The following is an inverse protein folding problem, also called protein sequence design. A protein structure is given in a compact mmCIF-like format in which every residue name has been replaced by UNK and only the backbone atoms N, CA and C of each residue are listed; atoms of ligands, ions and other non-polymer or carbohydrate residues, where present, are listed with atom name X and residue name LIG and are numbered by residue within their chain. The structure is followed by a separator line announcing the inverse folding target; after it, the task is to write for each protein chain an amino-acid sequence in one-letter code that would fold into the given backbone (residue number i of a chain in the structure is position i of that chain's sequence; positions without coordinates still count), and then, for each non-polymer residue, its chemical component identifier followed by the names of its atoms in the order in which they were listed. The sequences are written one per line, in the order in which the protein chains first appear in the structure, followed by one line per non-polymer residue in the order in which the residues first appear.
data_IF_195036672190
#
_entry.id   IF_195036672190
#
_cell.length_a   1.000
_cell.length_b   1.000
_cell.length_c   1.000
_cell.angle_alpha   90.00
_cell.angle_beta   90.00
_cell.angle_gamma   90.00
#
_symmetry.space_group_name_H-M   'P 1'
#
loop_
_entity.id
_entity.type
_entity.pdbx_description
1 polymer ?
#
# COMPACT_ATOMS: atom_id res chain seq x y z
N UNK A 1 43.82 82.40 39.33
CA UNK A 1 43.63 81.39 40.13
C UNK A 1 43.63 80.14 38.95
N UNK A 2 44.80 79.88 37.87
CA UNK A 2 45.71 79.66 37.82
C UNK A 2 45.58 77.50 37.57
N UNK A 3 46.11 77.05 36.30
CA UNK A 3 47.16 76.92 35.47
C UNK A 3 46.16 76.46 34.35
N UNK A 4 47.10 76.86 33.28
CA UNK A 4 47.94 76.67 31.84
C UNK A 4 48.63 74.93 32.15
N UNK A 5 48.98 74.64 30.94
CA UNK A 5 48.44 74.37 29.28
C UNK A 5 49.06 72.82 28.95
N UNK A 6 48.82 71.98 27.84
CA UNK A 6 49.50 71.70 26.77
C UNK A 6 48.35 71.05 25.21
N UNK A 7 48.47 71.90 24.45
CA UNK A 7 48.04 72.20 22.84
C UNK A 7 48.68 70.81 21.93
N UNK A 8 48.79 70.13 20.92
CA UNK A 8 47.19 70.80 20.25
C UNK A 8 46.81 70.00 18.90
N UNK A 9 45.95 70.16 18.31
CA UNK A 9 45.48 69.49 17.01
C UNK A 9 45.48 67.89 16.87
N UNK A 10 43.53 67.42 16.35
CA UNK A 10 43.61 67.17 15.09
C UNK A 10 42.39 66.37 14.66
N UNK A 11 41.71 67.03 13.75
CA UNK A 11 41.20 66.49 12.67
C UNK A 11 40.23 64.99 13.35
N UNK A 12 38.70 65.35 12.80
CA UNK A 12 37.64 64.54 12.83
C UNK A 12 38.00 63.04 12.10
N UNK A 13 38.03 61.68 11.83
CA UNK A 13 38.13 61.17 11.14
C UNK A 13 36.95 61.18 10.03
N UNK A 14 37.16 60.83 8.65
CA UNK A 14 36.94 60.64 7.56
C UNK A 14 35.97 59.75 7.41
N UNK A 15 34.58 59.57 6.99
CA UNK A 15 34.48 58.63 6.59
C UNK A 15 34.45 58.03 5.51
N UNK A 16 35.28 57.05 4.98
CA UNK A 16 35.59 55.82 4.20
C UNK A 16 36.35 54.78 4.84
N UNK A 17 35.97 53.39 5.13
CA UNK A 17 37.18 52.32 5.00
C UNK A 17 35.77 51.32 5.43
N UNK A 18 35.29 50.31 5.23
CA UNK A 18 35.49 48.85 5.23
C UNK A 18 34.18 48.51 4.09
N UNK A 19 34.22 48.61 2.68
CA UNK A 19 33.90 48.14 1.88
C UNK A 19 34.89 47.16 1.30
N UNK A 20 35.03 46.38 1.77
CA UNK A 20 36.09 45.53 1.24
C UNK A 20 36.66 43.74 1.43
N UNK A 21 34.98 43.26 2.24
CA UNK A 21 35.04 41.81 2.52
C UNK A 21 33.92 41.08 1.76
N UNK A 22 33.38 41.71 0.75
CA UNK A 22 32.33 41.09 -0.28
C UNK A 22 32.94 40.65 -1.80
N UNK A 23 34.28 40.51 -1.73
CA UNK A 23 34.33 40.70 -3.37
C UNK A 23 35.18 39.02 -3.39
N UNK A 24 35.81 38.44 -2.19
CA UNK A 24 36.69 37.48 -2.22
C UNK A 24 36.35 36.07 -2.75
N UNK A 25 34.71 35.71 -3.41
CA UNK A 25 34.23 34.36 -3.66
C UNK A 25 33.46 34.57 -4.97
N UNK A 26 33.76 35.97 -5.87
CA UNK A 26 34.01 35.83 -7.48
C UNK A 26 34.87 35.74 -8.17
N UNK A 27 36.03 35.35 -7.31
CA UNK A 27 37.31 35.35 -8.81
C UNK A 27 37.59 33.63 -9.21
N UNK A 28 36.56 32.78 -9.36
CA UNK A 28 37.10 31.49 -10.12
C UNK A 28 35.57 31.37 -11.00
N UNK A 29 35.01 32.10 -11.85
CA UNK A 29 34.47 32.35 -12.63
C UNK A 29 34.37 33.10 -13.98
N UNK A 30 36.17 32.70 -14.40
CA UNK A 30 36.22 33.27 -15.71
C UNK A 30 37.18 32.31 -16.48
N UNK A 31 36.22 31.56 -16.86
CA UNK A 31 36.63 30.85 -18.61
C UNK A 31 35.76 29.81 -18.79
N UNK A 32 34.69 30.03 -19.72
CA UNK A 32 33.86 28.86 -20.40
C UNK A 32 33.00 30.02 -21.31
N UNK A 33 33.06 29.94 -22.90
CA UNK A 33 32.76 30.10 -23.94
C UNK A 33 31.29 30.36 -24.07
N UNK A 34 30.43 31.15 -24.81
CA UNK A 34 29.39 31.61 -25.64
C UNK A 34 28.12 29.97 -25.33
N UNK A 35 27.92 29.31 -24.27
CA UNK A 35 27.55 28.52 -24.56
C UNK A 35 26.39 28.54 -24.03
N UNK A 36 24.78 29.10 -25.11
CA UNK A 36 23.57 28.70 -24.74
C UNK A 36 23.15 27.47 -24.23
N UNK A 37 22.47 27.62 -23.27
CA UNK A 37 21.93 25.96 -22.71
C UNK A 37 20.58 25.90 -23.57
N UNK A 38 20.42 24.65 -24.01
CA UNK A 38 19.33 24.17 -24.50
C UNK A 38 18.16 24.55 -24.34
N UNK A 39 17.27 25.37 -24.78
CA UNK A 39 15.86 24.95 -24.72
C UNK A 39 14.75 23.72 -24.63
N UNK A 40 14.74 22.71 -24.00
CA UNK A 40 14.15 21.34 -24.12
C UNK A 40 12.90 21.73 -24.22
N UNK A 41 11.96 20.54 -25.02
CA UNK A 41 10.84 20.53 -24.94
C UNK A 41 9.88 22.12 -25.38
N UNK A 42 9.15 22.07 -24.20
CA UNK A 42 7.98 22.95 -24.03
C UNK A 42 8.40 24.46 -24.31
N UNK A 43 8.21 25.19 -25.12
CA UNK A 43 8.47 26.72 -25.09
C UNK A 43 7.94 27.51 -23.80
N UNK A 44 6.77 26.61 -22.97
CA UNK A 44 6.60 27.41 -21.84
C UNK A 44 7.11 27.07 -20.63
N UNK A 45 7.84 26.54 -20.97
CA UNK A 45 8.80 26.37 -19.59
C UNK A 45 10.42 26.96 -19.62
N UNK A 46 11.02 27.53 -18.93
CA UNK A 46 12.39 28.34 -18.59
C UNK A 46 13.20 27.38 -19.21
N UNK A 47 13.84 28.06 -20.20
CA UNK A 47 15.04 27.93 -20.84
C UNK A 47 16.09 26.97 -19.63
N UNK A 48 16.84 26.43 -19.47
CA UNK A 48 17.67 25.94 -18.54
C UNK A 48 18.89 26.45 -18.28
N UNK A 49 20.10 26.76 -17.14
CA UNK A 49 20.45 27.30 -16.50
C UNK A 49 21.78 27.02 -16.52
N UNK A 50 22.90 27.64 -17.04
CA UNK A 50 24.26 26.64 -16.69
C UNK A 50 25.19 26.72 -15.54
N UNK A 51 25.19 25.67 -15.25
CA UNK A 51 26.39 25.60 -14.09
C UNK A 51 27.51 24.29 -14.42
N UNK A 52 28.42 24.54 -13.89
CA UNK A 52 29.71 23.18 -13.67
C UNK A 52 28.74 22.02 -12.99
N UNK A 53 29.26 21.03 -13.49
CA UNK A 53 28.77 19.50 -12.93
C UNK A 53 29.36 19.64 -11.87
N UNK A 54 29.23 19.23 -10.53
CA UNK A 54 29.56 18.50 -9.16
C UNK A 54 30.71 17.20 -9.53
N UNK A 55 31.73 17.32 -8.68
CA UNK A 55 32.72 16.23 -8.99
C UNK A 55 32.26 15.33 -8.27
N UNK A 56 32.15 13.81 -9.07
CA UNK A 56 31.81 12.61 -8.48
C UNK A 56 32.53 12.42 -7.38
N UNK A 57 31.42 11.65 -5.93
CA UNK A 57 32.12 11.31 -4.77
C UNK A 57 33.08 10.50 -5.34
N UNK A 58 34.15 10.02 -4.57
CA UNK A 58 35.19 9.19 -4.60
C UNK A 58 34.49 8.06 -3.01
N UNK A 59 34.32 6.79 -4.03
CA UNK A 59 33.59 5.70 -3.13
C UNK A 59 34.71 5.25 -2.12
N UNK A 60 34.71 5.59 -0.82
CA UNK A 60 35.31 4.71 0.11
C UNK A 60 34.67 4.29 0.99
N UNK A 61 34.72 3.27 1.38
CA UNK A 61 34.00 2.14 2.75
C UNK A 61 33.39 3.08 3.57
N UNK A 62 33.58 4.04 3.88
CA UNK A 62 33.66 5.07 4.82
C UNK A 62 31.84 5.78 4.60
N UNK A 63 32.28 6.28 3.35
CA UNK A 63 31.12 6.60 2.49
C UNK A 63 30.32 6.34 2.11
N UNK A 64 30.24 4.69 2.17
CA UNK A 64 29.40 3.93 1.19
C UNK A 64 28.40 3.72 2.51
N UNK A 65 28.40 3.36 3.55
CA UNK A 65 27.91 3.60 5.10
C UNK A 65 27.20 4.77 5.25
N UNK A 66 27.74 5.84 5.19
CA UNK A 66 27.12 7.16 5.17
C UNK A 66 26.12 7.30 4.27
N UNK A 67 26.16 6.91 3.31
CA UNK A 67 24.96 6.97 1.67
C UNK A 67 23.80 6.05 2.44
N UNK A 68 24.21 4.71 2.62
CA UNK A 68 23.11 3.89 3.41
C UNK A 68 21.86 4.98 4.08
N UNK A 69 22.46 6.16 5.15
CA UNK A 69 21.69 6.37 6.29
C UNK A 69 20.58 7.20 6.03
N UNK A 70 20.81 7.93 4.54
CA UNK A 70 19.47 8.98 3.70
C UNK A 70 18.55 8.20 3.05
N UNK A 71 19.84 6.97 2.63
CA UNK A 71 18.75 6.08 1.65
C UNK A 71 17.57 5.83 2.24
N UNK A 72 18.11 4.76 3.39
CA UNK A 72 17.05 4.22 4.27
C UNK A 72 15.98 4.79 4.59
N UNK A 73 16.23 6.34 5.51
CA UNK A 73 15.95 7.27 6.13
C UNK A 73 14.64 7.46 4.78
N UNK A 74 15.01 8.05 3.52
CA UNK A 74 14.23 8.04 2.04
C UNK A 74 13.10 7.18 2.01
N UNK A 75 13.29 5.58 1.61
CA UNK A 75 13.33 4.31 1.10
C UNK A 75 12.31 4.09 2.38
N UNK A 76 12.23 4.20 3.37
CA UNK A 76 11.04 3.93 5.14
C UNK A 76 9.50 5.22 5.00
N UNK A 77 10.57 6.43 4.43
CA UNK A 77 9.12 7.39 3.91
C UNK A 77 8.41 6.71 2.75
N UNK A 78 9.07 6.16 2.43
CA UNK A 78 8.23 5.76 0.51
C UNK A 78 7.51 3.94 0.97
N UNK A 79 7.57 3.64 2.34
CA UNK A 79 6.41 2.65 2.64
C UNK A 79 5.26 2.98 3.59
N UNK A 80 4.30 2.75 2.50
CA UNK A 80 3.06 3.49 2.92
C UNK A 80 1.99 2.20 3.60
N UNK A 81 0.99 2.68 4.54
CA UNK A 81 0.56 1.84 4.72
C UNK A 81 -1.00 0.76 3.92
N UNK A 82 -1.14 0.77 3.06
CA UNK A 82 -1.71 0.41 1.81
C UNK A 82 -0.76 -0.87 1.45
N UNK A 83 0.63 -0.91 1.73
CA UNK A 83 1.01 -2.11 1.33
C UNK A 83 1.38 -3.08 2.34
N UNK A 84 1.47 -2.83 3.81
CA UNK A 84 1.30 -3.66 4.76
C UNK A 84 0.44 -4.04 5.10
N UNK A 85 -0.61 -3.89 4.52
CA UNK A 85 -2.27 -4.74 4.80
C UNK A 85 -1.96 -6.42 3.58
N UNK A 86 -1.58 -5.80 2.15
CA UNK A 86 -1.92 -6.24 1.32
C UNK A 86 -0.91 -7.15 0.57
N UNK A 87 0.48 -7.18 1.15
CA UNK A 87 1.81 -7.85 0.77
C UNK A 87 1.02 -9.07 1.88
N UNK A 88 0.92 -9.03 3.38
CA UNK A 88 0.74 -10.24 3.89
C UNK A 88 -0.43 -11.41 3.64
N UNK A 89 -1.42 -10.42 3.36
CA UNK A 89 -2.88 -10.93 2.81
C UNK A 89 -2.60 -12.04 1.38
N UNK A 90 -1.88 -11.49 0.74
CA UNK A 90 -1.69 -12.44 -0.67
C UNK A 90 -0.20 -13.46 -0.48
N UNK A 91 0.52 -13.31 0.27
CA UNK A 91 1.65 -14.13 0.84
C UNK A 91 0.72 -15.29 2.10
N UNK A 92 -0.13 -14.62 2.49
CA UNK A 92 -1.03 -15.74 3.04
C UNK A 92 -1.98 -16.67 2.13
N UNK A 93 -2.07 -16.06 1.17
CA UNK A 93 -3.03 -16.80 0.13
C UNK A 93 -2.71 -17.56 -1.33
N UNK A 94 -1.49 -17.46 -1.29
CA UNK A 94 -0.59 -17.78 -2.57
C UNK A 94 1.03 -18.03 -2.60
N UNK A 95 1.21 -18.11 -0.92
CA UNK A 95 2.86 -18.57 -0.65
C UNK A 95 3.64 -17.49 -1.05
N UNK A 96 4.80 -17.75 -1.16
CA UNK A 96 6.08 -16.90 -1.84
C UNK A 96 5.86 -16.65 -3.32
N UNK A 97 4.64 -17.47 -3.83
CA UNK A 97 4.54 -18.11 -5.36
C UNK A 97 4.49 -16.50 -6.29
N UNK A 98 4.26 -15.50 -5.98
CA UNK A 98 3.89 -14.43 -6.77
C UNK A 98 5.14 -13.15 -6.49
N UNK A 99 5.77 -13.93 -5.33
CA UNK A 99 6.79 -12.80 -4.87
C UNK A 99 7.80 -12.37 -6.17
N UNK A 100 7.68 -13.09 -7.63
CA UNK A 100 8.90 -12.68 -8.76
C UNK A 100 8.21 -11.43 -9.46
N UNK A 101 6.97 -10.92 -9.01
CA UNK A 101 5.92 -9.60 -9.67
C UNK A 101 7.19 -9.05 -8.37
N UNK A 102 6.90 -8.93 -7.20
CA UNK A 102 7.81 -7.70 -6.38
C UNK A 102 8.89 -8.29 -7.03
N UNK A 103 9.77 -8.86 -7.65
CA UNK A 103 11.42 -9.12 -8.06
C UNK A 103 11.24 -8.02 -9.46
N UNK A 104 10.25 -7.84 -10.21
CA UNK A 104 10.23 -6.93 -11.22
C UNK A 104 9.54 -5.65 -11.08
N UNK A 105 9.08 -5.41 -9.84
CA UNK A 105 8.67 -4.19 -9.46
C UNK A 105 9.83 -3.28 -8.66
N UNK A 106 10.56 -4.18 -7.81
CA UNK A 106 11.68 -3.73 -7.36
C UNK A 106 12.99 -3.34 -8.41
N UNK A 107 13.34 -4.13 -9.14
CA UNK A 107 13.74 -3.97 -10.34
C UNK A 107 13.54 -2.92 -11.47
N UNK A 108 12.21 -2.29 -11.71
CA UNK A 108 11.41 -1.48 -12.14
C UNK A 108 12.23 -0.30 -11.59
N UNK A 109 11.74 -0.30 -10.29
CA UNK A 109 11.98 1.08 -9.31
C UNK A 109 13.46 1.56 -9.15
N UNK A 110 14.34 0.17 -9.06
CA UNK A 110 15.62 1.10 -9.05
C UNK A 110 15.83 1.32 -10.42
N UNK A 111 15.45 0.74 -11.41
CA UNK A 111 15.79 1.47 -12.73
C UNK A 111 15.02 3.01 -12.86
N UNK A 112 13.75 3.00 -12.65
CA UNK A 112 13.41 4.30 -12.15
C UNK A 112 13.81 5.58 -11.61
N UNK A 113 14.37 5.45 -10.55
CA UNK A 113 14.97 5.94 -9.39
C UNK A 113 16.63 6.43 -9.59
N UNK A 114 17.19 5.91 -10.74
CA UNK A 114 18.72 5.86 -11.18
C UNK A 114 18.17 6.53 -11.99
N UNK A 115 17.24 6.56 -13.45
CA UNK A 115 17.27 7.72 -13.90
C UNK A 115 16.56 9.04 -13.93
N UNK A 116 15.92 8.79 -13.03
CA UNK A 116 14.94 10.19 -11.98
C UNK A 116 16.39 11.32 -11.68
N UNK A 117 17.22 10.22 -11.04
CA UNK A 117 18.58 11.30 -9.95
C UNK A 117 19.20 11.39 -11.14
N UNK A 118 19.67 10.36 -12.51
CA UNK A 118 20.56 11.31 -13.64
C UNK A 118 20.21 12.08 -14.46
N UNK A 119 18.77 12.53 -14.42
CA UNK A 119 18.01 13.38 -15.20
C UNK A 119 18.00 14.76 -14.43
N UNK A 120 18.17 14.29 -13.07
CA UNK A 120 18.44 15.82 -12.10
C UNK A 120 19.58 16.14 -12.53
N UNK A 121 20.53 14.93 -11.50
CA UNK A 121 22.39 15.21 -12.14
C UNK A 121 22.72 16.32 -13.57
N UNK A 122 21.91 16.01 -14.64
CA UNK A 122 22.38 16.30 -16.15
C UNK A 122 21.56 17.99 -16.18
N UNK A 123 20.92 17.85 -15.81
CA UNK A 123 19.70 18.82 -16.12
C UNK A 123 19.65 19.49 -15.12
N UNK A 124 19.80 19.89 -13.76
CA UNK A 124 19.76 20.66 -12.59
C UNK A 124 18.02 21.27 -12.10
N UNK A 125 17.11 20.14 -12.60
CA UNK A 125 16.00 20.67 -12.55
C UNK A 125 15.13 19.05 -11.46
N UNK A 126 14.53 19.38 -11.03
CA UNK A 126 13.66 17.63 -10.61
C UNK A 126 12.75 16.95 -11.72
N UNK A 127 13.01 16.18 -11.41
CA UNK A 127 11.78 15.07 -12.59
C UNK A 127 10.45 15.34 -12.86
N UNK A 128 9.65 15.68 -11.72
CA UNK A 128 8.65 16.10 -11.71
C UNK A 128 8.92 17.74 -13.05
N UNK A 129 9.45 18.86 -12.97
CA UNK A 129 9.54 20.43 -13.68
C UNK A 129 10.23 19.24 -15.19
N UNK A 130 10.69 18.58 -15.21
CA UNK A 130 11.54 17.82 -16.27
C UNK A 130 10.00 17.23 -17.55
N UNK A 131 8.74 16.65 -16.71
CA UNK A 131 8.24 15.84 -17.50
C UNK A 131 7.44 16.80 -17.83
N UNK A 132 7.21 18.50 -17.28
CA UNK A 132 6.38 19.55 -18.27
C UNK A 132 7.34 19.94 -19.26
N UNK A 133 7.69 19.33 -19.69
CA UNK A 133 8.64 19.68 -20.82
C UNK A 133 8.73 18.76 -21.67
N UNK A 134 7.96 17.83 -21.78
CA UNK A 134 7.47 16.17 -22.36
C UNK A 134 6.20 16.35 -23.29
N UNK A 135 5.68 15.94 -23.82
CA UNK A 135 4.58 15.86 -24.80
C UNK A 135 3.73 14.91 -23.62
N UNK A 136 2.21 15.25 -23.61
CA UNK A 136 1.56 16.26 -24.46
C UNK A 136 1.74 17.81 -23.85
N UNK A 137 2.37 18.13 -23.03
CA UNK A 137 2.98 20.02 -22.34
C UNK A 137 2.48 19.69 -21.04
N UNK A 138 2.90 20.87 -20.52
CA UNK A 138 2.76 21.48 -19.07
C UNK A 138 1.51 21.15 -18.60
N UNK A 139 0.13 21.67 -19.33
CA UNK A 139 -0.75 21.63 -19.00
C UNK A 139 -1.85 20.55 -18.60
N UNK A 140 -1.24 19.12 -19.44
CA UNK A 140 -1.47 17.87 -19.44
C UNK A 140 -1.21 17.82 -17.60
N UNK A 141 0.22 17.68 -18.03
CA UNK A 141 1.01 17.01 -16.77
C UNK A 141 0.57 17.64 -15.55
N UNK A 142 0.27 19.42 -15.37
CA UNK A 142 -0.41 19.74 -14.04
C UNK A 142 -1.88 18.84 -13.63
N UNK A 143 -2.47 19.11 -15.01
CA UNK A 143 -4.10 17.94 -14.94
C UNK A 143 -3.79 16.71 -14.63
N UNK A 144 -3.11 16.39 -14.60
CA UNK A 144 -2.37 14.30 -14.64
C UNK A 144 -1.99 14.75 -12.95
N UNK A 145 -1.05 15.53 -12.20
CA UNK A 145 -0.63 15.44 -10.93
C UNK A 145 -1.83 15.77 -9.98
N UNK A 146 -2.55 16.89 -10.65
CA UNK A 146 -3.79 16.99 -9.50
C UNK A 146 -5.21 15.94 -9.47
N UNK A 147 -4.73 14.90 -10.36
CA UNK A 147 -5.63 13.71 -10.53
C UNK A 147 -5.53 12.65 -9.48
N UNK A 148 -3.45 12.91 -9.86
CA UNK A 148 -3.06 11.41 -9.44
C UNK A 148 -2.92 11.82 -7.42
N UNK A 149 -2.70 13.44 -7.36
CA UNK A 149 -2.77 13.68 -5.85
C UNK A 149 -3.85 13.89 -5.47
N UNK A 150 -5.29 13.70 -5.78
CA UNK A 150 -6.28 13.90 -5.73
C UNK A 150 -6.91 12.58 -4.57
N UNK A 151 -6.28 11.76 -4.75
CA UNK A 151 -6.31 10.28 -3.65
C UNK A 151 -5.35 10.35 -2.74
N UNK A 152 -4.34 11.24 -2.35
CA UNK A 152 -3.52 11.50 -1.29
C UNK A 152 -3.96 12.35 -0.93
N UNK A 153 -4.81 13.34 -0.81
CA UNK A 153 -5.45 14.28 0.53
C UNK A 153 -6.41 13.31 1.19
N UNK A 154 -6.90 12.18 0.52
CA UNK A 154 -7.78 11.87 2.06
C UNK A 154 -7.05 10.77 3.14
N UNK A 155 -7.09 11.02 4.22
CA UNK A 155 -6.30 10.61 5.79
C UNK A 155 -6.80 8.99 5.97
N UNK A 156 -6.51 8.52 4.64
CA UNK A 156 -7.22 6.84 5.15
C UNK A 156 -5.69 6.36 5.41
N UNK A 157 -4.59 6.57 5.77
CA UNK A 157 -3.81 6.23 6.52
C UNK A 157 -4.02 6.23 8.18
N UNK A 158 -4.82 7.41 8.37
CA UNK A 158 -5.19 7.83 10.05
C UNK A 158 -6.32 6.31 10.08
N UNK A 159 -7.19 6.40 9.64
CA UNK A 159 -8.16 5.44 9.76
C UNK A 159 -7.61 4.00 9.16
N UNK A 160 -6.64 4.00 8.74
CA UNK A 160 -5.89 2.26 8.62
C UNK A 160 -5.55 1.75 10.19
N UNK A 161 -4.87 2.97 10.79
CA UNK A 161 -4.07 3.22 12.16
C UNK A 161 -5.09 2.97 13.40
N UNK A 162 -6.13 3.36 13.06
CA UNK A 162 -7.46 3.42 13.87
C UNK A 162 -7.63 2.23 14.38
N UNK A 163 -8.31 1.51 13.57
CA UNK A 163 -8.13 -0.16 13.82
C UNK A 163 -7.99 -0.90 14.90
N UNK A 164 -6.11 -0.99 14.55
CA UNK A 164 -5.68 -1.59 15.45
C UNK A 164 -5.65 -1.27 17.11
N UNK A 165 -5.28 0.07 16.73
CA UNK A 165 -6.11 0.96 18.53
C UNK A 165 -7.14 0.87 18.95
N UNK A 166 -8.21 0.96 18.08
CA UNK A 166 -9.39 0.70 18.76
C UNK A 166 -9.39 -1.08 19.00
N UNK A 167 -8.94 -1.75 18.53
CA UNK A 167 -9.13 -3.69 18.79
C UNK A 167 -7.86 -3.40 20.24
N UNK A 168 -7.06 -2.38 20.48
CA UNK A 168 -6.35 -2.73 21.54
C UNK A 168 -7.50 -2.03 23.26
N UNK A 169 -7.97 -0.60 22.56
CA UNK A 169 -8.95 -0.10 23.25
C UNK A 169 -10.00 -1.25 23.80
N UNK A 170 -10.67 -1.55 22.61
CA UNK A 170 -11.54 -3.04 23.15
C UNK A 170 -11.59 -4.40 23.59
N UNK A 171 -9.47 -4.25 24.54
CA UNK A 171 -9.67 -5.61 24.80
C UNK A 171 -8.80 -6.45 24.25
N UNK A 172 -8.70 -6.55 22.83
CA UNK A 172 -8.30 -7.85 22.05
C UNK A 172 -9.48 -8.22 20.72
N UNK A 173 -10.62 -7.49 20.93
CA UNK A 173 -11.78 -7.67 19.83
C UNK A 173 -11.78 -6.37 18.56
N UNK A 174 -11.70 -7.13 17.77
CA UNK A 174 -12.02 -6.58 16.21
C UNK A 174 -12.72 -5.66 16.42
N UNK A 175 -13.03 -4.60 16.00
CA UNK A 175 -13.87 -3.27 15.66
C UNK A 175 -15.01 -3.57 14.36
N UNK A 176 -15.95 -3.53 14.77
CA UNK A 176 -17.40 -4.14 14.22
C UNK A 176 -18.38 -2.50 13.95
N UNK A 177 -19.52 -3.26 12.73
CA UNK A 177 -20.07 -1.64 12.40
C UNK A 177 -20.67 -1.18 13.28
N UNK A 178 -20.63 -1.49 14.46
CA UNK A 178 -21.30 -1.00 15.90
C UNK A 178 -20.08 0.02 16.53
N UNK A 179 -19.23 -0.32 16.03
CA UNK A 179 -17.54 0.62 16.68
C UNK A 179 -17.53 1.66 15.68
N UNK A 180 -18.21 2.04 14.58
CA UNK A 180 -18.30 2.98 14.07
C UNK A 180 -17.64 4.37 14.06
N UNK A 181 -18.06 4.72 15.67
CA UNK A 181 -17.92 6.39 15.75
C UNK A 181 -16.69 5.71 16.99
N UNK A 182 -16.67 5.28 17.19
CA UNK A 182 -15.11 4.98 18.21
C UNK A 182 -13.96 4.72 17.05
N UNK A 183 -14.19 3.93 16.40
CA UNK A 183 -12.86 4.09 14.98
C UNK A 183 -12.58 5.13 14.37
N UNK A 184 -13.65 5.86 14.31
CA UNK A 184 -13.75 7.50 13.58
C UNK A 184 -13.36 8.34 14.28
N UNK A 185 -13.27 8.75 16.02
CA UNK A 185 -13.14 9.41 16.33
C UNK A 185 -11.58 9.02 16.56
N UNK A 186 -10.89 7.97 17.18
CA UNK A 186 -9.50 7.58 17.13
C UNK A 186 -8.87 8.13 15.63
N UNK A 187 -9.19 7.94 14.31
CA UNK A 187 -8.87 8.50 13.32
C UNK A 187 -8.91 9.85 13.01
N UNK A 188 -9.52 10.36 13.32
CA UNK A 188 -9.47 11.99 13.76
C UNK A 188 -8.55 12.34 14.61
N UNK A 189 -8.27 11.70 15.65
CA UNK A 189 -7.61 11.88 16.76
C UNK A 189 -5.85 11.53 16.37
N UNK A 190 -5.70 10.07 15.49
CA UNK A 190 -4.72 9.89 14.59
C UNK A 190 -4.02 11.27 14.06
N UNK A 191 -4.79 11.41 12.97
CA UNK A 191 -4.60 12.38 12.14
C UNK A 191 -4.32 13.98 12.85
N UNK A 192 -4.80 14.54 13.68
CA UNK A 192 -4.87 15.35 14.37
C UNK A 192 -3.27 15.25 15.34
N UNK A 193 -2.95 14.11 15.61
CA UNK A 193 -1.57 13.63 16.60
C UNK A 193 -0.14 13.76 14.99
N UNK A 194 -1.06 13.16 13.92
CA UNK A 194 0.25 13.17 12.80
C UNK A 194 0.77 14.51 12.57
N UNK A 195 -0.43 16.23 12.84
CA UNK A 195 0.40 17.01 12.52
C UNK A 195 1.12 17.80 13.86
N UNK A 196 1.12 17.17 15.00
CA UNK A 196 1.82 17.81 15.72
C UNK A 196 3.67 18.09 15.85
N UNK A 197 3.98 17.04 15.38
CA UNK A 197 5.36 17.09 14.87
C UNK A 197 5.98 18.44 13.96
N UNK A 198 4.91 18.92 13.21
CA UNK A 198 5.13 19.97 12.15
C UNK A 198 5.49 21.39 13.13
N UNK A 199 4.89 21.19 14.51
CA UNK A 199 4.50 22.65 15.44
C UNK A 199 5.86 23.22 15.64
N UNK A 200 6.69 21.83 16.02
CA UNK A 200 7.99 22.15 16.91
C UNK A 200 8.85 22.28 16.15
N UNK A 201 8.88 23.42 14.74
CA UNK A 201 9.81 23.78 13.35
C UNK A 201 11.18 24.39 13.70
N UNK A 202 11.67 24.40 14.49
CA UNK A 202 13.23 24.88 14.55
C UNK A 202 13.98 24.21 13.44
N UNK A 203 13.68 22.93 13.40
CA UNK A 203 13.93 21.98 12.44
C UNK A 203 13.61 20.67 11.92
N UNK A 204 12.61 21.32 11.44
CA UNK A 204 11.32 20.12 10.86
C UNK A 204 11.71 18.94 10.34
N UNK A 205 13.05 18.73 9.53
CA UNK A 205 13.32 17.68 8.76
C UNK A 205 14.09 17.08 10.26
N UNK A 206 15.17 17.21 11.05
CA UNK A 206 15.48 16.94 12.05
C UNK A 206 14.11 15.80 12.81
N UNK A 207 13.26 16.27 13.49
CA UNK A 207 12.05 15.62 14.34
C UNK A 207 11.59 14.48 12.97
N UNK A 208 11.74 14.92 11.88
CA UNK A 208 10.74 13.58 10.70
C UNK A 208 12.32 12.57 10.49
N UNK A 209 13.55 13.10 10.45
CA UNK A 209 14.19 12.12 10.36
C UNK A 209 14.30 11.04 11.52
N UNK A 210 14.35 11.74 12.89
CA UNK A 210 14.23 10.60 13.97
C UNK A 210 12.80 9.79 14.35
N UNK A 211 11.95 10.38 13.50
CA UNK A 211 10.47 9.29 13.74
C UNK A 211 10.35 8.54 12.85
N UNK A 212 11.14 8.77 11.02
CA UNK A 212 11.19 7.63 10.31
C UNK A 212 12.26 6.68 10.43
N UNK A 213 13.28 7.03 11.14
CA UNK A 213 14.35 6.46 11.46
C UNK A 213 13.96 4.95 13.21
N UNK A 214 13.27 6.21 13.38
CA UNK A 214 12.53 5.08 14.50
C UNK A 214 11.14 4.02 14.26
N UNK A 215 10.71 4.36 13.58
CA UNK A 215 9.59 3.96 12.75
C UNK A 215 10.50 2.45 11.68
N UNK A 216 11.26 2.82 11.27
CA UNK A 216 12.16 1.54 10.60
C UNK A 216 12.97 0.48 11.58
N UNK A 217 13.61 0.92 12.20
CA UNK A 217 14.26 -0.41 13.41
C UNK A 217 12.92 -0.68 14.18
N UNK A 218 12.07 -0.11 14.54
CA UNK A 218 10.67 -0.87 15.40
C UNK A 218 10.66 -1.79 14.34
N UNK A 219 9.82 -1.63 13.38
CA UNK A 219 8.66 -2.59 11.85
C UNK A 219 9.53 -3.42 11.89
N UNK A 220 11.01 -2.84 11.39
CA UNK A 220 12.12 -3.90 10.35
C UNK A 220 12.52 -5.06 12.12
N UNK A 221 12.69 -4.24 13.06
CA UNK A 221 13.07 -5.20 14.16
C UNK A 221 12.16 -6.11 14.73
N UNK A 222 10.88 -5.87 15.07
CA UNK A 222 9.76 -6.47 15.17
C UNK A 222 8.86 -7.89 14.01
N UNK A 223 9.36 -7.07 12.62
CA UNK A 223 9.16 -8.44 11.53
C UNK A 223 10.20 -8.89 11.95
N UNK A 224 11.63 -8.94 11.65
CA UNK A 224 12.62 -9.95 11.90
C UNK A 224 12.68 -10.90 13.18
N UNK A 225 12.07 -10.34 14.07
CA UNK A 225 12.12 -11.23 15.68
C UNK A 225 10.96 -11.88 14.99
N UNK A 226 9.79 -11.83 14.38
CA UNK A 226 8.88 -12.82 14.03
C UNK A 226 9.35 -13.75 13.14
N UNK A 227 9.83 -12.97 11.93
CA UNK A 227 10.67 -14.05 11.14
C UNK A 227 11.54 -15.09 11.57
N UNK A 228 12.69 -14.69 12.72
CA UNK A 228 13.19 -15.52 13.59
C UNK A 228 12.88 -16.55 14.12
N UNK A 229 11.98 -16.05 14.77
CA UNK A 229 11.42 -17.24 15.87
C UNK A 229 10.02 -17.68 15.49
N UNK A 230 9.47 -17.53 14.43
CA UNK A 230 8.18 -18.19 13.94
C UNK A 230 8.10 -19.21 12.67
N UNK A 231 8.99 -18.96 11.92
CA UNK A 231 8.96 -19.14 10.46
C UNK A 231 9.77 -20.66 10.50
N UNK A 232 9.83 -21.69 9.83
CA UNK A 232 10.55 -22.76 9.36
C UNK A 232 11.49 -23.04 8.07
N UNK A 233 12.42 -23.27 8.09
CA UNK A 233 13.88 -23.54 7.11
C UNK A 233 12.52 -23.33 5.71
N UNK A 234 11.85 -24.27 5.46
CA UNK A 234 10.77 -24.23 4.16
C UNK A 234 10.43 -23.28 3.92
N UNK A 235 9.37 -22.08 4.91
CA UNK A 235 9.21 -20.92 4.71
C UNK A 235 10.15 -20.18 3.73
N UNK A 236 11.19 -20.47 4.49
CA UNK A 236 12.34 -19.54 4.12
C UNK A 236 12.90 -19.85 2.77
N UNK A 237 13.22 -21.18 2.00
CA UNK A 237 13.38 -21.77 0.62
C UNK A 237 12.19 -21.23 -0.01
N UNK A 238 11.03 -21.46 0.08
CA UNK A 238 9.73 -21.00 -0.50
C UNK A 238 10.01 -19.76 -1.01
N UNK A 239 9.98 -18.25 -0.09
CA UNK A 239 9.99 -17.18 0.39
C UNK A 239 11.73 -16.73 -1.01
N UNK A 240 12.38 -17.19 -0.68
CA UNK A 240 13.73 -17.71 -1.47
C UNK A 240 13.76 -18.12 -3.05
N UNK A 241 12.45 -19.00 -3.08
CA UNK A 241 12.51 -19.23 -4.55
C UNK A 241 11.38 -18.57 -5.34
N UNK A 242 10.31 -18.14 -4.46
CA UNK A 242 9.43 -17.33 -4.92
C UNK A 242 9.78 -15.46 -5.85
N UNK A 243 11.21 -15.55 -5.49
CA UNK A 243 11.55 -14.30 -6.46
C UNK A 243 12.01 -14.88 -7.42
N UNK A 244 11.90 -16.16 -7.89
CA UNK A 244 12.78 -16.43 -9.52
C UNK A 244 11.42 -17.25 -10.40
N UNK A 245 10.15 -17.42 -9.37
CA UNK A 245 9.20 -18.50 -10.30
C UNK A 245 8.32 -17.58 -11.11
N UNK A 246 9.16 -16.85 -12.37
CA UNK A 246 8.75 -16.46 -13.33
C UNK A 246 7.32 -16.64 -13.68
N UNK A 247 5.84 -16.21 -14.11
CA UNK A 247 5.22 -16.83 -14.96
C UNK A 247 3.83 -17.22 -13.87
N UNK A 248 4.16 -17.33 -12.95
CA UNK A 248 3.04 -18.06 -11.50
C UNK A 248 1.88 -16.97 -12.03
N UNK A 249 0.55 -17.16 -12.31
CA UNK A 249 -0.60 -16.48 -11.87
C UNK A 249 -1.35 -17.02 -11.17
N UNK A 250 -2.56 -16.46 -10.34
CA UNK A 250 -3.32 -17.50 -9.73
C UNK A 250 -4.36 -17.58 -10.35
N UNK A 251 -5.15 -18.81 -10.39
CA UNK A 251 -6.19 -19.58 -10.82
C UNK A 251 -6.83 -19.72 -9.75
N UNK A 252 -8.23 -20.22 -10.22
CA UNK A 252 -9.33 -21.10 -9.52
C UNK A 252 -9.54 -22.27 -10.12
N UNK A 253 -8.96 -23.39 -9.25
CA UNK A 253 -8.81 -24.55 -9.64
C UNK A 253 -9.11 -25.75 -8.61
N UNK A 254 -9.93 -26.33 -8.57
CA UNK A 254 -9.88 -27.94 -7.35
C UNK A 254 -8.34 -28.56 -7.37
N UNK A 255 -8.30 -28.76 -6.07
CA UNK A 255 -7.33 -29.98 -5.92
C UNK A 255 -7.60 -31.20 -6.46
N UNK A 256 -6.14 -32.30 -6.56
CA UNK A 256 -6.85 -33.70 -7.28
C UNK A 256 -6.34 -34.24 -5.90
N UNK A 257 -7.21 -35.16 -5.40
CA UNK A 257 -6.46 -36.05 -4.45
C UNK A 257 -6.72 -37.30 -5.30
N UNK A 258 -5.78 -38.69 -4.47
CA UNK A 258 -5.44 -39.79 -4.94
C UNK A 258 -6.48 -40.64 -4.36
N UNK A 259 -6.74 -41.99 -5.26
CA UNK A 259 -7.43 -43.08 -4.72
C UNK A 259 -7.56 -43.29 -3.25
N UNK A 260 -6.98 -42.89 -2.13
CA UNK A 260 -6.83 -42.71 -0.67
C UNK A 260 -7.81 -41.47 -0.60
N UNK A 261 -8.49 -40.73 -1.40
CA UNK A 261 -9.50 -39.41 -0.89
C UNK A 261 -8.03 -38.02 -0.39
N UNK A 262 -6.71 -38.39 0.03
CA UNK A 262 -5.85 -37.37 0.42
C UNK A 262 -5.01 -36.58 -1.01
N UNK A 263 -4.69 -35.42 -0.70
CA UNK A 263 -4.40 -34.72 -2.12
C UNK A 263 -3.07 -35.56 -2.55
N UNK A 264 -2.50 -35.08 -3.72
CA UNK A 264 -1.60 -35.72 -4.18
C UNK A 264 -0.39 -34.48 -4.18
N UNK A 265 0.86 -35.34 -3.48
CA UNK A 265 1.54 -33.87 -3.34
C UNK A 265 2.28 -32.90 -4.25
N UNK A 266 1.96 -33.38 -5.67
CA UNK A 266 2.11 -32.71 -6.85
C UNK A 266 1.07 -31.10 -7.17
N UNK A 267 -0.24 -31.53 -6.51
CA UNK A 267 -1.64 -30.64 -6.58
C UNK A 267 -1.71 -29.82 -5.00
N UNK A 268 -0.92 -30.34 -4.10
CA UNK A 268 -1.21 -29.75 -3.04
C UNK A 268 0.27 -28.50 -3.15
N UNK A 269 -0.33 -27.30 -3.14
CA UNK A 269 0.60 -26.29 -3.68
C UNK A 269 0.76 -24.71 -2.19
N UNK A 270 -0.02 -25.47 -1.20
CA UNK A 270 0.07 -24.47 -0.30
C UNK A 270 1.26 -25.44 1.10
N UNK A 271 1.08 -26.83 0.85
CA UNK A 271 1.85 -28.05 1.14
C UNK A 271 0.71 -27.93 2.65
N UNK A 272 -0.71 -27.73 2.85
CA UNK A 272 -1.72 -27.87 3.82
C UNK A 272 -1.84 -29.38 4.04
N UNK A 273 -2.06 -29.87 3.15
CA UNK A 273 -2.40 -31.70 2.95
C UNK A 273 -3.24 -31.66 2.94
N UNK A 274 -4.82 -30.57 3.24
CA UNK A 274 -6.13 -30.75 2.54
C UNK A 274 -6.79 -30.61 1.24
N UNK A 275 -7.18 -30.87 0.38
CA UNK A 275 -7.83 -30.78 -0.41
C UNK A 275 -9.16 -30.01 -0.72
N UNK A 276 -8.58 -29.23 -1.46
CA UNK A 276 -9.47 -27.40 -1.84
C UNK A 276 -10.19 -27.45 -2.89
N UNK A 277 -11.82 -27.81 -2.44
CA UNK A 277 -12.92 -27.86 -3.09
C UNK A 277 -12.71 -26.51 -4.36
N UNK A 278 -13.32 -25.77 -5.34
CA UNK A 278 -13.94 -24.55 -5.39
C UNK A 278 -14.31 -24.31 -5.15
N UNK A 279 -14.82 -23.24 -3.88
CA UNK A 279 -15.67 -22.58 -3.50
C UNK A 279 -16.40 -20.79 -4.33
N UNK A 280 -17.92 -21.16 -4.24
CA UNK A 280 -18.09 -20.20 -5.20
C UNK A 280 -18.23 -18.61 -4.68
N UNK A 281 -17.72 -18.05 -4.43
CA UNK A 281 -17.83 -16.23 -4.20
C UNK A 281 -19.56 -16.20 -4.20
N UNK A 282 -19.98 -15.52 -3.02
CA UNK A 282 -20.74 -15.02 -3.51
C UNK A 282 -20.90 -13.53 -4.10
N UNK A 283 -21.59 -13.41 -4.72
CA UNK A 283 -22.35 -11.78 -5.73
C UNK A 283 -23.38 -11.08 -4.32
N UNK A 284 -23.06 -9.87 -5.04
CA UNK A 284 -24.13 -9.05 -4.34
C UNK A 284 -25.55 -9.65 -3.87
N UNK A 285 -25.99 -9.45 -2.78
CA UNK A 285 -27.32 -10.24 -3.15
C UNK A 285 -28.43 -9.87 -3.74
N UNK A 286 -28.20 -8.27 -4.10
CA UNK A 286 -29.48 -7.51 -5.03
C UNK A 286 -29.40 -8.80 -6.18
N UNK A 287 -28.50 -9.15 -6.53
CA UNK A 287 -28.11 -10.21 -8.18
C UNK A 287 -29.18 -10.78 -8.16
N UNK A 288 -29.25 -11.63 -6.74
CA UNK A 288 -30.48 -12.97 -6.34
C UNK A 288 -31.55 -12.55 -6.24
N UNK A 289 -31.82 -11.38 -5.85
CA UNK A 289 -33.18 -10.37 -5.16
C UNK A 289 -34.24 -10.10 -6.87
N UNK A 290 -33.19 -9.68 -7.86
CA UNK A 290 -33.14 -9.48 -9.09
C UNK A 290 -33.61 -10.47 -9.82
N UNK A 291 -33.49 -12.07 -9.08
CA UNK A 291 -33.72 -13.06 -10.12
C UNK A 291 -32.95 -13.21 -10.98
N UNK A 292 -31.54 -12.60 -11.35
CA UNK A 292 -30.58 -12.80 -12.25
C UNK A 292 -29.84 -13.94 -11.85
N UNK A 293 -29.07 -14.47 -10.43
CA UNK A 293 -28.19 -15.36 -10.13
C UNK A 293 -29.47 -16.24 -9.13
N UNK A 294 -29.49 -17.20 -8.80
CA UNK A 294 -29.96 -17.94 -8.21
C UNK A 294 -30.24 -18.10 -6.77
N UNK A 295 -30.72 -18.16 -5.46
CA UNK A 295 -29.90 -18.19 -4.49
C UNK A 295 -29.26 -19.51 -3.44
N UNK A 296 -28.47 -19.16 -3.00
CA UNK A 296 -27.22 -19.84 -2.99
C UNK A 296 -27.72 -20.70 -1.52
N UNK A 297 -27.00 -22.31 -1.95
CA UNK A 297 -27.30 -23.31 -0.64
C UNK A 297 -26.19 -23.39 0.27
N UNK A 298 -26.55 -23.08 1.50
CA UNK A 298 -25.45 -22.55 2.59
C UNK A 298 -25.25 -23.83 3.16
N UNK A 299 -26.57 -24.72 3.37
CA UNK A 299 -26.29 -25.88 4.22
C UNK A 299 -25.83 -27.16 3.51
N UNK A 300 -25.89 -26.78 2.07
CA UNK A 300 -25.77 -27.59 1.27
C UNK A 300 -26.89 -29.05 1.13
N UNK A 301 -28.10 -29.12 1.83
CA UNK A 301 -29.25 -29.40 1.97
C UNK A 301 -29.60 -30.15 0.56
N UNK A 302 -29.29 -29.48 -0.91
CA UNK A 302 -29.63 -29.44 -1.88
C UNK A 302 -30.70 -28.60 -2.21
N UNK A 303 -31.54 -27.82 -1.17
CA UNK A 303 -32.39 -26.24 -1.50
C UNK A 303 -31.79 -25.40 -1.75
N UNK A 304 -32.08 -24.23 -2.37
CA UNK A 304 -31.63 -22.83 -2.35
C UNK A 304 -32.15 -22.13 -0.77
N UNK A 305 -31.48 -21.51 0.05
CA UNK A 305 -31.59 -20.60 0.74
C UNK A 305 -31.94 -19.61 0.70
N UNK A 306 -33.72 -19.32 -0.27
CA UNK A 306 -34.39 -18.43 -0.72
C UNK A 306 -34.61 -17.67 0.78
N UNK A 307 -35.12 -16.25 1.02
CA UNK A 307 -35.47 -15.43 2.11
C UNK A 307 -36.99 -15.38 1.87
N UNK A 308 -37.76 -15.85 3.30
CA UNK A 308 -39.45 -16.26 3.03
C UNK A 308 -40.00 -15.37 4.11
N UNK A 309 -41.07 -14.75 3.69
CA UNK A 309 -42.22 -14.54 5.00
C UNK A 309 -42.94 -15.35 5.44
N UNK A 310 -42.58 -15.52 6.92
CA UNK A 310 -42.99 -16.28 7.88
C UNK A 310 -44.05 -15.96 8.49
N UNK A 311 -44.62 -14.49 8.62
CA UNK A 311 -45.84 -13.98 9.16
C UNK A 311 -47.20 -13.37 7.70
N UNK A 312 -46.49 -13.24 6.74
CA UNK A 312 -47.72 -13.22 5.56
C UNK A 312 -48.00 -11.91 5.51
N UNK A 313 -46.95 -11.08 5.94
CA UNK A 313 -47.27 -9.24 5.75
C UNK A 313 -46.52 -8.73 4.53
N UNK A 314 -45.94 -9.57 3.58
CA UNK A 314 -45.53 -9.41 2.35
C UNK A 314 -44.40 -9.24 2.35
N UNK A 315 -43.62 -9.00 3.44
CA UNK A 315 -41.98 -8.88 3.48
C UNK A 315 -41.59 -9.83 3.92
N UNK A 316 -40.52 -10.38 3.69
CA UNK A 316 -39.39 -11.60 3.70
C UNK A 316 -38.51 -11.04 5.41
N UNK A 317 -38.67 -11.75 5.92
CA UNK A 317 -38.11 -11.58 7.70
C UNK A 317 -37.40 -12.65 8.47
N UNK A 318 -37.46 -14.10 7.08
CA UNK A 318 -35.92 -15.07 7.64
C UNK A 318 -35.59 -15.58 6.47
N UNK A 319 -34.79 -16.71 6.89
CA UNK A 319 -34.03 -17.55 5.71
C UNK A 319 -34.80 -19.16 5.62
N UNK A 320 -35.10 -19.11 4.60
CA UNK A 320 -36.53 -20.14 4.82
C UNK A 320 -35.91 -21.59 4.86
N UNK A 321 -34.18 -22.25 4.32
CA UNK A 321 -34.14 -23.08 4.55
C UNK A 321 -32.51 -23.25 5.66
N UNK A 322 -32.22 -22.60 6.07
CA UNK A 322 -31.25 -21.98 6.79
C UNK A 322 -31.67 -22.17 8.51
N UNK A 323 -32.89 -21.91 8.82
CA UNK A 323 -33.80 -22.12 9.35
C UNK A 323 -34.30 -23.26 10.22
N UNK A 324 -33.42 -24.43 11.00
CA UNK A 324 -34.41 -25.55 11.10
C UNK A 324 -35.94 -25.54 11.62
N UNK A 325 -36.96 -25.37 10.63
CA UNK A 325 -38.37 -24.95 10.88
C UNK A 325 -38.81 -25.95 12.05
N UNK A 326 -38.89 -25.87 13.38
CA UNK A 326 -38.95 -26.88 14.33
C UNK A 326 -40.85 -26.33 14.85
N UNK A 327 -41.86 -26.92 14.07
CA UNK A 327 -43.11 -27.07 14.85
C UNK A 327 -43.08 -28.02 15.62
N UNK A 328 -42.80 -27.88 17.08
CA UNK A 328 -42.57 -28.57 18.10
C UNK A 328 -43.78 -28.39 18.52
N UNK A 329 -44.90 -28.09 18.45
CA UNK A 329 -46.12 -28.45 19.20
C UNK A 329 -47.50 -28.06 18.20
N UNK A 330 -47.51 -28.65 16.71
CA UNK A 330 -47.97 -29.00 15.83
C UNK A 330 -49.03 -28.45 15.65
N UNK A 331 -49.30 -26.33 15.84
CA UNK A 331 -50.21 -25.73 16.08
C UNK A 331 -50.54 -25.25 14.39
N UNK A 332 -49.56 -25.02 13.86
CA UNK A 332 -49.73 -24.69 12.80
C UNK A 332 -49.04 -23.06 12.45
N UNK A 333 -48.25 -22.80 13.55
CA UNK A 333 -47.73 -21.85 13.65
C UNK A 333 -45.85 -22.33 13.63
N UNK A 334 -45.01 -21.68 13.51
CA UNK A 334 -43.81 -22.12 13.69
C UNK A 334 -42.98 -21.94 14.91
N UNK A 335 -42.66 -22.61 15.83
CA UNK A 335 -41.74 -22.46 16.85
C UNK A 335 -40.84 -21.57 16.83
N UNK A 336 -40.22 -20.78 17.37
CA UNK A 336 -39.11 -19.65 17.13
C UNK A 336 -38.07 -20.36 18.13
N UNK A 337 -36.93 -21.56 18.03
CA UNK A 337 -36.08 -21.04 18.55
C UNK A 337 -35.20 -22.30 18.75
N UNK A 338 -34.01 -22.27 17.50
CA UNK A 338 -32.41 -23.28 17.69
C UNK A 338 -31.53 -22.30 16.32
N UNK A 339 -31.07 -21.92 17.04
CA UNK A 339 -29.75 -20.95 16.59
C UNK A 339 -30.36 -19.09 16.21
N UNK A 340 -30.12 -18.66 17.37
CA UNK A 340 -30.25 -16.97 17.21
C UNK A 340 -28.80 -16.25 16.44
N UNK A 341 -27.92 -17.22 15.37
CA UNK A 341 -27.29 -16.59 14.73
C UNK A 341 -27.74 -15.97 13.35
N UNK A 342 -28.47 -16.37 12.57
CA UNK A 342 -28.85 -16.37 11.21
C UNK A 342 -29.73 -15.08 10.71
N UNK A 343 -29.10 -14.13 11.24
CA UNK A 343 -29.67 -12.58 11.33
C UNK A 343 -30.14 -12.33 10.11
N UNK A 344 -31.41 -12.74 9.57
CA UNK A 344 -32.09 -11.28 8.53
C UNK A 344 -32.17 -10.06 9.07
N UNK A 345 -30.78 -9.77 8.09
CA UNK A 345 -30.92 -7.91 8.02
C UNK A 345 -31.51 -7.29 6.78
N UNK A 346 -32.52 -6.42 7.54
CA UNK A 346 -32.94 -5.53 6.51
C UNK A 346 -32.64 -4.25 7.42
N UNK A 347 -32.30 -3.25 6.81
CA UNK A 347 -31.79 -2.26 7.48
C UNK A 347 -33.19 -1.06 7.13
N UNK A 348 -33.01 -1.33 5.83
CA UNK A 348 -34.11 -0.31 4.90
C UNK A 348 -35.23 -0.80 5.29
N UNK A 349 -35.75 -1.62 5.49
CA UNK A 349 -37.08 -1.85 5.65
C UNK A 349 -38.34 -1.87 4.43
N UNK A 350 -37.66 -2.82 2.88
CA UNK A 350 -38.08 -2.90 2.45
C UNK A 350 -38.54 -4.02 2.10
N UNK A 351 -38.08 -4.94 2.64
CA UNK A 351 -38.49 -6.44 2.83
C UNK A 351 -37.38 -7.51 1.94
N UNK A 352 -36.56 -6.87 1.56
CA UNK A 352 -35.66 -8.04 1.13
C UNK A 352 -34.44 -7.55 2.30
N UNK A 353 -33.28 -8.80 1.85
CA UNK A 353 -32.18 -8.65 2.65
C UNK A 353 -31.19 -8.00 2.09
N UNK A 354 -30.77 -7.19 3.09
CA UNK A 354 -29.51 -6.18 2.95
C UNK A 354 -28.02 -6.82 2.54
N UNK A 355 -27.71 -7.98 3.47
CA UNK A 355 -26.51 -8.30 3.49
C UNK A 355 -26.79 -10.52 3.44
N UNK A 356 -26.01 -10.97 3.30
CA UNK A 356 -25.96 -12.39 3.20
C UNK A 356 -26.58 -12.90 4.80
N UNK A 357 -26.65 -14.25 4.90
CA UNK A 357 -26.83 -14.61 6.06
C UNK A 357 -25.36 -14.30 6.88
N UNK A 358 -25.05 -14.51 8.14
CA UNK A 358 -24.39 -14.74 9.27
C UNK A 358 -24.41 -16.76 9.43
N UNK A 359 -23.45 -17.23 8.65
CA UNK A 359 -24.02 -18.28 9.32
C UNK A 359 -23.09 -19.25 10.10
N UNK A 360 -22.24 -18.63 10.50
CA UNK A 360 -20.79 -19.34 11.40
C UNK A 360 -20.88 -18.41 12.88
N UNK A 361 -21.69 -17.66 13.01
CA UNK A 361 -21.88 -16.73 13.93
C UNK A 361 -20.67 -15.84 14.16
N UNK A 362 -20.00 -15.00 13.45
CA UNK A 362 -18.82 -14.44 13.68
C UNK A 362 -19.39 -13.00 13.23
N UNK A 363 -20.27 -12.38 13.37
CA UNK A 363 -20.85 -11.33 13.40
C UNK A 363 -20.60 -10.29 11.91
N UNK A 364 -20.01 -11.36 10.90
CA UNK A 364 -19.81 -10.86 9.53
C UNK A 364 -21.16 -11.48 8.46
N UNK A 365 -21.85 -10.99 7.44
CA UNK A 365 -22.09 -11.64 6.65
C UNK A 365 -21.34 -12.37 5.36
N UNK A 366 -22.15 -13.36 5.05
CA UNK A 366 -21.29 -14.63 4.62
C UNK A 366 -20.68 -13.78 3.07
N UNK A 367 -19.40 -14.29 2.51
CA UNK A 367 -18.44 -14.07 1.42
C UNK A 367 -18.41 -14.74 0.66
N UNK A 368 -18.64 -16.34 0.91
CA UNK A 368 -18.65 -17.17 0.19
C UNK A 368 -19.26 -18.37 0.68
N UNK A 369 -19.67 -19.70 0.12
CA UNK A 369 -20.18 -20.69 0.55
C UNK A 369 -18.94 -22.02 0.83
N UNK A 370 -19.05 -21.93 2.45
CA UNK A 370 -17.88 -22.90 3.15
C UNK A 370 -18.52 -24.45 3.18
N UNK A 371 -17.66 -24.72 1.53
CA UNK A 371 -18.46 -26.31 1.59
C UNK A 371 -17.64 -27.27 2.58
N UNK A 372 -16.63 -27.10 3.14
CA UNK A 372 -15.91 -27.85 3.68
C UNK A 372 -15.89 -27.35 5.29
N UNK A 373 -16.31 -26.42 5.73
CA UNK A 373 -16.64 -25.79 7.08
C UNK A 373 -15.49 -25.51 7.97
N UNK A 374 -14.53 -24.73 7.27
CA UNK A 374 -13.27 -24.28 7.63
C UNK A 374 -13.14 -22.93 8.06
N UNK A 375 -14.23 -21.99 7.11
CA UNK A 375 -14.30 -21.00 7.29
C UNK A 375 -13.06 -20.11 6.47
N UNK A 376 -12.60 -20.93 5.73
CA UNK A 376 -11.33 -20.04 4.60
C UNK A 376 -12.57 -20.52 3.34
N UNK A 377 -11.96 -19.64 2.65
CA UNK A 377 -12.48 -19.78 0.93
C UNK A 377 -11.39 -20.87 0.04
N UNK A 378 -11.51 -21.68 -0.33
CA UNK A 378 -10.68 -22.78 -0.95
C UNK A 378 -11.15 -22.45 -2.51
N UNK A 379 -9.64 -23.30 -3.30
CA UNK A 379 -10.02 -23.26 -4.57
C UNK A 379 -9.24 -21.87 -5.03
N UNK A 380 -8.35 -21.45 -4.18
CA UNK A 380 -7.55 -20.53 -5.10
C UNK A 380 -6.51 -21.58 -5.21
N UNK A 381 -6.03 -21.02 -6.55
CA UNK A 381 -4.48 -22.07 -6.93
C UNK A 381 -3.54 -21.09 -7.42
N UNK A 382 -2.27 -21.67 -7.79
CA UNK A 382 -1.35 -21.27 -9.14
C UNK A 382 -0.96 -21.98 -10.08
N UNK A 383 -1.41 -21.30 -10.96
CA UNK A 383 -0.49 -22.03 -12.40
C UNK A 383 0.52 -21.63 -13.42
N UNK A 384 1.56 -21.72 -13.75
CA UNK A 384 2.47 -20.99 -14.74
C UNK A 384 1.91 -21.16 -16.05
N UNK A 385 1.65 -19.55 -16.55
CA UNK A 385 1.42 -19.49 -17.52
C UNK A 385 2.29 -19.64 -19.08
N UNK A 386 3.69 -20.26 -19.01
CA UNK A 386 4.68 -20.90 -19.59
C UNK A 386 4.17 -21.92 -20.18
N UNK A 387 4.37 -22.91 -18.48
CA UNK A 387 4.54 -24.20 -18.83
C UNK A 387 2.32 -24.96 -18.94
N UNK A 388 1.95 -24.35 -18.73
CA UNK A 388 0.59 -24.41 -18.97
C UNK A 388 0.23 -24.31 -20.44
N UNK A 389 0.70 -23.50 -21.37
CA UNK A 389 0.88 -22.89 -23.01
C UNK A 389 1.80 -24.30 -23.53
N UNK A 390 3.11 -24.92 -22.74
CA UNK A 390 3.67 -25.69 -23.26
C UNK A 390 3.42 -27.24 -23.30
N UNK A 391 2.44 -27.39 -21.86
CA UNK A 391 2.02 -28.50 -21.78
C UNK A 391 0.61 -28.91 -22.69
N UNK A 392 0.56 -28.09 -23.27
CA UNK A 392 -0.96 -27.97 -24.36
C UNK A 392 -2.43 -27.98 -23.77
N UNK A 393 -2.33 -26.95 -21.97
CA UNK A 393 -3.52 -27.41 -21.15
C UNK A 393 -4.22 -25.52 -22.09
N UNK A 394 -3.58 -24.93 -22.66
CA UNK A 394 -3.69 -23.48 -23.33
C UNK A 394 -3.24 -22.48 -22.10
N UNK A 395 -4.09 -21.43 -22.87
CA UNK A 395 -4.19 -20.16 -21.31
C UNK A 395 -5.02 -20.56 -20.37
N UNK A 396 -4.45 -20.53 -19.07
CA UNK A 396 -4.65 -20.56 -17.70
C UNK A 396 -5.97 -19.85 -17.62
N UNK A 397 -7.09 -20.18 -17.07
CA UNK A 397 -8.44 -19.45 -16.67
C UNK A 397 -7.85 -18.53 -15.50
N UNK A 398 -7.15 -17.24 -15.66
CA UNK A 398 -6.42 -16.32 -14.42
C UNK A 398 -8.26 -15.59 -13.52
N UNK A 399 -8.00 -15.68 -12.57
CA UNK A 399 -8.74 -15.09 -11.89
C UNK A 399 -8.36 -13.52 -12.02
N UNK A 400 -9.48 -13.00 -12.76
CA UNK A 400 -9.59 -11.42 -13.25
C UNK A 400 -9.81 -11.21 -11.50
N UNK A 401 -10.29 -11.70 -10.75
CA UNK A 401 -10.88 -10.75 -9.39
C UNK A 401 -9.13 -10.69 -8.47
N UNK A 402 -8.27 -11.22 -8.71
CA UNK A 402 -7.01 -10.95 -8.54
C UNK A 402 -5.81 -10.41 -9.47
N UNK A 403 -6.47 -9.50 -10.46
CA UNK A 403 -6.20 -8.55 -11.25
C UNK A 403 -5.81 -7.26 -10.60
N UNK A 404 -6.97 -6.79 -9.57
CA UNK A 404 -7.33 -5.61 -9.04
C UNK A 404 -5.58 -5.80 -7.86
N UNK A 405 -5.29 -6.72 -7.36
CA UNK A 405 -4.03 -7.45 -6.28
C UNK A 405 -3.09 -6.99 -7.71
N UNK A 406 -2.64 -7.76 -9.08
CA UNK A 406 -1.49 -7.41 -9.04
C UNK A 406 -1.52 -5.76 -9.78
N UNK A 407 -2.69 -5.14 -10.21
CA UNK A 407 -2.99 -3.46 -10.34
C UNK A 407 -2.33 -2.68 -9.21
N UNK A 408 -2.87 -4.09 -7.91
CA UNK A 408 -2.36 -3.06 -6.86
C UNK A 408 -0.63 -3.04 -6.33
N UNK A 409 -0.13 -4.14 -6.51
CA UNK A 409 1.28 -4.38 -6.79
C UNK A 409 1.95 -3.52 -7.73
N UNK A 410 0.98 -3.38 -9.20
CA UNK A 410 1.83 -2.56 -10.43
C UNK A 410 1.66 -0.61 -9.76
N UNK A 411 0.71 -0.34 -8.71
CA UNK A 411 -0.11 0.62 -8.32
C UNK A 411 1.06 1.05 -7.11
N UNK A 412 1.79 0.03 -6.16
CA UNK A 412 2.57 0.16 -5.35
C UNK A 412 3.86 0.40 -6.10
N UNK A 413 4.29 -0.18 -6.94
CA UNK A 413 5.37 0.05 -7.37
C UNK A 413 5.10 1.39 -8.27
N UNK A 414 4.53 1.84 -8.81
CA UNK A 414 4.26 3.32 -9.56
C UNK A 414 3.93 4.47 -8.20
N UNK A 415 3.45 4.27 -7.18
CA UNK A 415 3.41 5.03 -5.99
C UNK A 415 4.34 4.62 -5.32
N UNK A 416 5.55 3.65 -5.29
CA UNK A 416 6.46 4.50 -4.51
C UNK A 416 7.23 4.58 -5.54
N UNK A 417 7.14 4.56 -6.71
CA UNK A 417 8.25 5.35 -8.12
C UNK A 417 7.70 6.71 -8.31
N UNK A 418 6.69 7.16 -7.92
CA UNK A 418 6.33 8.69 -7.91
C UNK A 418 5.96 9.11 -6.43
N UNK A 419 6.21 8.30 -5.32
CA UNK A 419 6.36 9.10 -4.06
C UNK A 419 7.86 9.16 -3.67
N UNK A 420 8.98 8.71 -4.73
CA UNK A 420 10.08 8.72 -4.64
C UNK A 420 10.49 9.76 -5.59
N UNK A 421 9.67 10.19 -6.01
CA UNK A 421 9.96 11.43 -7.29
C UNK A 421 10.57 12.60 -6.24
N UNK A 422 10.28 12.91 -5.56
CA UNK A 422 11.06 13.97 -4.62
C UNK A 422 12.38 14.07 -3.82
N UNK A 423 12.84 12.60 -4.29
CA UNK A 423 14.32 12.30 -3.90
C UNK A 423 14.95 13.07 -5.21
N UNK A 424 14.43 13.45 -6.35
CA UNK A 424 14.94 13.78 -7.04
C UNK A 424 15.15 15.09 -6.69
N UNK A 425 14.51 16.04 -5.74
CA UNK A 425 14.63 17.28 -5.17
C UNK A 425 16.14 17.03 -4.20
N UNK A 426 15.85 15.76 -3.34
CA UNK A 426 16.84 15.59 -2.61
C UNK A 426 18.57 15.49 -3.27
N UNK A 427 18.61 15.11 -4.32
CA UNK A 427 19.72 15.19 -6.00
C UNK A 427 20.07 15.97 -6.09
N UNK A 428 19.07 16.98 -6.16
CA UNK A 428 19.25 18.38 -6.73
C UNK A 428 19.68 19.47 -5.57
N UNK A 429 19.38 19.03 -4.65
CA UNK A 429 19.88 20.23 -3.53
C UNK A 429 21.33 20.12 -2.51
N UNK A 430 21.41 18.42 -2.63
CA UNK A 430 22.62 17.70 -1.78
C UNK A 430 23.63 17.39 -2.89
N UNK A 431 23.54 17.30 -4.19
CA UNK A 431 24.51 16.95 -5.14
C UNK A 431 24.15 15.20 -5.13
N UNK A 432 25.70 14.79 -5.69
CA UNK A 432 26.02 13.11 -5.55
C UNK A 432 25.91 13.24 -4.07
N UNK A 433 24.70 12.24 -3.53
CA UNK A 433 24.48 12.16 -2.10
C UNK A 433 25.36 12.34 -1.25
N UNK A 434 25.58 13.13 -0.15
CA UNK A 434 26.48 13.73 0.53
C UNK A 434 27.24 15.17 -0.18
N UNK A 435 27.03 16.42 0.36
CA UNK A 435 28.01 17.31 0.74
C UNK A 435 27.17 17.92 2.19
N UNK A 436 27.75 17.96 2.49
CA UNK A 436 28.52 18.74 4.14
C UNK A 436 27.39 18.34 4.99
N UNK A 437 27.85 17.44 5.49
CA UNK A 437 28.10 16.72 7.31
C UNK A 437 29.40 17.63 7.92
#
# INVERSE_FOLDING_TARGET
MADDPTRPDDEQPDVTENQSEGAASDATAQATSDFVAPHPGSKKMPQWNTAELIDAPYFTRRNWFAMLGPALVMGGAAIGGGEWLLGPLVTAKYGAALLWLATISVLGQVLYNIEISRYTLYTGEPIFTGKFRTMPGPAFWVCAYLVFDLGSIFPYLAKNAATPVATIIKGGEVPTADDYLLVTVIGYLIFLAALVPLFFGGKIYNSLRIIMSAKIVLVFGFLLTLAFFFSSPSTWVEICSGFVQFGNVPIERAEKTGADGKVLPSDDWDMDGHADGVEPILKDIRTSIKGSEPWPDFNQDGKPDAPVDTDGDGKNDSWGDLTTHNDTNDDGRLDTWSNMSVLFKDENKDGDPDAWPDVNDDKQAEKFIDIDGDGIRDGNNIDNIFLSIFRGDGFPNIDFTLIAFITGLAAIAGSGGLSNTPTSNFTRDQGWCETYL
#
